data_IF_387402751782
#
_entry.id   IF_387402751782
#
_cell.length_a   1.000
_cell.length_b   1.000
_cell.length_c   1.000
_cell.angle_alpha   90.00
_cell.angle_beta   90.00
_cell.angle_gamma   90.00
#
_symmetry.space_group_name_H-M   'P 1'
#
loop_
_entity.id
_entity.type
_entity.pdbx_description
1 polymer ?
#
# COMPACT_ATOMS: atom_id res chain seq x y z
N UNK A 1 20.96 -14.97 38.98
CA UNK A 1 20.52 -15.59 37.57
C UNK A 1 19.06 -15.60 37.91
N UNK A 2 18.44 -15.18 36.79
CA UNK A 2 16.47 -14.90 36.74
C UNK A 2 16.03 -16.44 36.86
N UNK A 3 15.78 -17.07 38.11
CA UNK A 3 15.31 -18.29 37.89
C UNK A 3 13.64 -18.82 37.09
N UNK A 4 13.60 -17.38 37.07
CA UNK A 4 12.28 -18.03 36.09
C UNK A 4 11.71 -16.56 34.94
N UNK A 5 11.46 -17.25 33.55
CA UNK A 5 11.22 -16.53 32.97
C UNK A 5 9.67 -15.71 33.18
N UNK A 6 9.80 -14.53 33.53
CA UNK A 6 8.01 -13.90 33.30
C UNK A 6 7.08 -14.13 32.36
N UNK A 7 7.93 -14.21 31.17
CA UNK A 7 6.80 -14.03 29.46
C UNK A 7 6.20 -15.29 29.94
N UNK A 8 6.40 -16.73 30.81
CA UNK A 8 5.49 -17.63 30.46
C UNK A 8 4.76 -17.86 30.91
N UNK A 9 3.98 -16.58 31.99
CA UNK A 9 3.09 -16.67 32.98
C UNK A 9 1.95 -16.01 31.91
N UNK A 10 2.44 -15.14 30.92
CA UNK A 10 1.51 -13.75 30.45
C UNK A 10 0.91 -14.75 29.08
N UNK A 11 -0.44 -14.84 29.07
CA UNK A 11 -0.79 -15.24 28.68
C UNK A 11 -1.57 -14.19 27.20
N UNK A 12 -1.05 -14.27 25.76
CA UNK A 12 -1.39 -13.29 24.77
C UNK A 12 -2.68 -13.05 24.44
N UNK A 13 -3.55 -13.37 24.82
CA UNK A 13 -5.02 -12.85 24.47
C UNK A 13 -4.92 -11.79 25.99
N UNK A 14 -4.55 -12.09 27.03
CA UNK A 14 -4.93 -10.63 28.13
C UNK A 14 -4.55 -9.57 28.30
N UNK A 15 -3.36 -9.59 27.25
CA UNK A 15 -1.97 -8.38 27.14
C UNK A 15 -2.64 -7.76 25.28
N UNK A 16 -3.04 -8.69 24.56
CA UNK A 16 -3.72 -7.86 23.14
C UNK A 16 -5.04 -7.73 22.93
N UNK A 17 -5.45 -6.49 23.09
CA UNK A 17 -6.43 -6.49 22.78
C UNK A 17 -6.57 -6.47 21.46
N UNK A 18 -7.63 -7.47 21.16
CA UNK A 18 -8.08 -7.72 19.28
C UNK A 18 -9.05 -6.39 18.81
N UNK A 19 -8.47 -5.62 18.03
CA UNK A 19 -8.89 -4.80 17.46
C UNK A 19 -10.14 -5.33 16.29
N UNK A 20 -10.98 -5.06 16.36
CA UNK A 20 -12.35 -5.68 15.42
C UNK A 20 -11.73 -5.74 14.27
N UNK A 21 -11.93 -6.35 12.93
CA UNK A 21 -11.59 -6.39 11.80
C UNK A 21 -12.55 -5.87 11.35
N UNK A 22 -12.47 -4.76 10.60
CA UNK A 22 -13.26 -3.76 9.26
C UNK A 22 -13.09 -4.22 8.19
N UNK A 23 -14.13 -4.55 7.39
CA UNK A 23 -13.91 -5.29 5.87
C UNK A 23 -13.97 -3.96 4.91
N UNK A 24 -13.29 -3.59 3.87
CA UNK A 24 -13.50 -2.18 3.60
C UNK A 24 -13.89 -3.06 1.67
N UNK A 25 -15.24 -2.66 1.60
CA UNK A 25 -16.40 -3.07 0.46
C UNK A 25 -15.28 -1.94 -1.03
N UNK A 26 -15.14 -3.24 -1.38
CA UNK A 26 -14.88 -2.92 -3.13
C UNK A 26 -15.72 -1.82 -3.60
N UNK A 27 -15.18 -1.10 -4.61
CA UNK A 27 -16.21 -0.43 -5.41
C UNK A 27 -16.67 -1.17 -6.25
N UNK A 28 -18.02 -1.66 -6.68
CA UNK A 28 -18.30 -2.72 -8.19
C UNK A 28 -19.01 -1.72 -9.24
N UNK A 29 -19.20 -0.60 -8.84
CA UNK A 29 -20.43 0.34 -9.34
C UNK A 29 -19.53 1.27 -10.31
N UNK A 30 -19.56 1.25 -12.09
CA UNK A 30 -18.58 1.77 -12.94
C UNK A 30 -19.00 3.38 -13.02
N UNK A 31 -20.37 3.88 -12.62
CA UNK A 31 -20.76 5.05 -11.85
C UNK A 31 -19.89 5.93 -11.37
N UNK A 32 -19.26 4.71 -9.94
CA UNK A 32 -18.73 5.40 -8.60
C UNK A 32 -17.55 5.49 -8.91
N UNK A 33 -17.01 4.92 -9.97
CA UNK A 33 -15.57 4.64 -10.13
C UNK A 33 -15.28 5.61 -11.28
N UNK A 34 -16.21 6.44 -11.95
CA UNK A 34 -16.20 7.80 -12.43
C UNK A 34 -16.05 8.81 -11.69
N UNK A 35 -17.36 8.41 -10.64
CA UNK A 35 -16.76 10.17 -9.75
C UNK A 35 -15.59 9.83 -9.27
N UNK A 36 -15.40 8.75 -8.85
CA UNK A 36 -13.72 8.80 -7.78
C UNK A 36 -12.67 9.17 -8.34
N UNK A 37 -12.63 9.13 -10.02
CA UNK A 37 -11.60 9.41 -11.12
C UNK A 37 -11.59 11.06 -11.11
N UNK A 38 -12.70 11.89 -11.14
CA UNK A 38 -13.88 13.17 -11.38
C UNK A 38 -13.25 13.22 -9.71
N UNK A 39 -13.24 13.58 -8.95
CA UNK A 39 -13.17 13.66 -7.67
C UNK A 39 -11.38 14.01 -7.07
N UNK A 40 -10.63 12.85 -8.31
CA UNK A 40 -9.27 12.87 -8.19
C UNK A 40 -8.59 13.84 -9.00
N UNK A 41 -8.86 14.04 -9.98
CA UNK A 41 -8.68 14.83 -11.04
C UNK A 41 -8.86 16.40 -10.81
N UNK A 42 -10.21 17.22 -10.25
CA UNK A 42 -10.44 17.68 -9.88
C UNK A 42 -10.50 18.70 -8.22
N UNK A 43 -10.03 17.33 -7.35
CA UNK A 43 -9.31 17.93 -6.04
C UNK A 43 -8.26 19.02 -6.12
N UNK A 44 -8.62 19.71 -5.62
CA UNK A 44 -7.25 21.09 -5.17
C UNK A 44 -6.31 20.17 -3.97
N UNK A 45 -5.53 19.49 -4.05
CA UNK A 45 -4.10 19.04 -3.42
C UNK A 45 -2.95 19.15 -3.78
N UNK A 46 -2.05 19.17 -3.35
CA UNK A 46 -0.44 19.07 -4.01
C UNK A 46 -0.47 18.08 -5.30
N UNK A 47 0.12 18.16 -6.34
CA UNK A 47 0.45 18.10 -7.37
C UNK A 47 1.26 16.51 -7.40
N UNK A 48 2.43 16.22 -6.68
CA UNK A 48 2.62 14.96 -6.39
C UNK A 48 1.81 13.54 -5.38
N UNK A 49 0.56 14.52 -4.47
CA UNK A 49 -0.34 13.90 -3.72
C UNK A 49 -1.05 13.47 -4.61
N UNK A 50 -1.71 14.27 -6.01
CA UNK A 50 -2.71 13.70 -6.81
C UNK A 50 -1.73 12.60 -7.90
N UNK A 51 -0.70 12.79 -8.20
CA UNK A 51 -0.22 11.82 -9.24
C UNK A 51 0.12 10.82 -8.34
N UNK A 52 0.25 10.92 -7.39
CA UNK A 52 0.47 9.55 -6.31
C UNK A 52 -0.63 8.32 -6.49
N UNK A 53 -2.49 9.08 -5.90
CA UNK A 53 -3.05 8.54 -6.08
C UNK A 53 -3.26 7.59 -7.41
N UNK A 54 -3.59 8.88 -8.44
CA UNK A 54 -3.55 8.32 -9.58
C UNK A 54 -2.56 7.26 -9.91
N UNK A 55 -1.78 7.32 -9.90
CA UNK A 55 -0.43 5.92 -10.14
C UNK A 55 -0.68 4.64 -9.31
N UNK A 56 -1.35 4.90 -8.32
CA UNK A 56 -1.64 3.99 -7.01
C UNK A 56 -2.79 3.13 -8.08
N UNK A 57 -3.79 3.97 -8.40
CA UNK A 57 -4.90 3.90 -9.13
C UNK A 57 -4.82 2.55 -10.53
N UNK A 58 -4.04 3.69 -11.29
CA UNK A 58 -3.91 2.90 -13.06
C UNK A 58 -2.76 1.57 -12.66
N UNK A 59 -1.68 1.21 -11.57
CA UNK A 59 -0.80 0.33 -11.36
C UNK A 59 -1.19 -0.92 -10.53
N UNK A 60 -2.29 -0.63 -9.37
CA UNK A 60 -2.71 -1.18 -8.18
C UNK A 60 -1.32 -1.75 -7.44
N UNK A 61 -0.55 -0.78 -7.57
CA UNK A 61 0.71 -0.44 -6.24
C UNK A 61 0.25 -0.29 -4.95
N UNK A 62 1.28 -1.02 -4.10
CA UNK A 62 1.34 -0.40 -2.68
C UNK A 62 1.36 0.54 -2.53
N UNK A 63 1.23 2.07 -1.62
CA UNK A 63 1.24 2.73 -1.10
C UNK A 63 3.16 3.09 -0.90
N UNK A 64 3.84 2.36 -0.40
CA UNK A 64 5.40 2.10 -0.32
C UNK A 64 6.15 2.32 -1.78
N UNK A 65 5.91 0.77 -2.36
CA UNK A 65 6.07 1.27 -4.23
C UNK A 65 5.81 2.74 -4.85
N UNK A 66 4.85 3.39 -4.86
CA UNK A 66 4.18 4.49 -5.29
C UNK A 66 5.06 5.88 -4.49
N UNK A 67 5.37 5.71 -3.39
CA UNK A 67 6.40 6.82 -3.14
C UNK A 67 7.88 6.70 -3.05
N UNK A 68 7.94 5.30 -3.35
CA UNK A 68 10.13 4.79 -3.44
C UNK A 68 10.25 4.81 -5.08
N UNK A 69 8.98 4.80 -5.86
CA UNK A 69 9.30 4.75 -7.45
C UNK A 69 10.75 5.72 -7.89
N UNK A 70 11.63 5.20 -8.69
CA UNK A 70 12.66 6.24 -9.38
C UNK A 70 12.84 6.16 -10.74
N UNK A 71 12.85 7.20 -11.42
CA UNK A 71 13.00 7.25 -12.62
C UNK A 71 13.70 6.11 -13.35
N UNK A 72 14.89 5.96 -12.66
CA UNK A 72 15.55 4.52 -13.23
C UNK A 72 14.78 3.15 -13.11
N UNK A 73 13.59 2.87 -12.29
CA UNK A 73 12.92 2.04 -12.12
C UNK A 73 12.05 1.79 -13.44
N UNK A 74 11.32 3.08 -14.18
CA UNK A 74 10.34 3.20 -15.02
C UNK A 74 10.88 3.11 -16.72
N UNK A 75 10.71 2.90 -17.23
CA UNK A 75 10.96 2.54 -18.86
C UNK A 75 9.87 2.98 -19.49
N UNK A 76 9.59 3.67 -19.98
CA UNK A 76 8.78 4.77 -20.89
C UNK A 76 8.46 4.42 -22.34
N UNK A 77 9.16 4.07 -22.83
CA UNK A 77 9.14 3.27 -24.09
C UNK A 77 8.47 2.30 -24.27
N UNK A 78 9.11 1.41 -23.09
CA UNK A 78 8.15 -0.60 -23.29
C UNK A 78 6.82 -0.11 -22.24
N UNK A 79 6.66 1.03 -21.67
CA UNK A 79 5.75 1.18 -20.70
C UNK A 79 5.77 -0.41 -19.60
N UNK A 80 6.71 0.05 -19.23
CA UNK A 80 7.68 -1.42 -18.04
C UNK A 80 7.70 -0.47 -16.63
N UNK A 81 7.19 -0.55 -15.66
CA UNK A 81 7.42 -0.36 -14.59
C UNK A 81 8.44 -1.44 -13.42
N UNK A 82 9.70 -1.34 -13.24
CA UNK A 82 10.71 -2.86 -12.89
C UNK A 82 11.07 -2.06 -11.52
N UNK A 83 10.25 -2.87 -10.36
CA UNK A 83 10.14 -2.29 -8.83
C UNK A 83 11.17 -3.35 -8.71
N UNK A 84 12.47 -2.93 -8.04
CA UNK A 84 13.56 -4.33 -7.89
C UNK A 84 13.01 -4.61 -6.52
N UNK A 85 13.72 -5.63 -6.29
CA UNK A 85 13.13 -6.90 -5.06
C UNK A 85 14.02 -5.89 -3.19
N UNK A 86 14.91 -5.23 -3.55
CA UNK A 86 15.33 -4.51 -2.38
C UNK A 86 13.89 -3.72 -1.64
N UNK A 87 13.14 -2.85 -3.01
CA UNK A 87 12.18 -1.91 -2.44
C UNK A 87 10.83 -2.39 -2.54
N UNK A 88 10.89 -4.32 -2.59
CA UNK A 88 9.74 -4.64 -2.09
C UNK A 88 9.43 -5.34 -0.81
N UNK A 89 8.38 -5.32 -0.04
CA UNK A 89 7.96 -5.47 1.41
C UNK A 89 8.25 -7.26 1.58
N UNK A 90 8.86 -7.72 0.49
CA UNK A 90 8.54 -9.51 0.70
C UNK A 90 10.27 -9.65 0.34
N UNK A 91 11.01 -8.67 -0.06
CA UNK A 91 12.12 -8.92 -0.66
C UNK A 91 12.81 -9.95 -1.43
N UNK A 92 11.96 -10.31 -2.70
CA UNK A 92 11.77 -11.43 -3.03
C UNK A 92 10.69 -10.71 -4.36
N UNK A 93 11.85 -10.61 -5.43
CA UNK A 93 11.22 -10.35 -6.82
C UNK A 93 9.95 -10.66 -7.39
N UNK A 94 9.12 -9.99 -7.40
CA UNK A 94 8.16 -10.98 -8.23
C UNK A 94 8.13 -10.56 -9.52
N UNK A 95 8.47 -11.36 -10.49
CA UNK A 95 8.25 -11.62 -11.45
C UNK A 95 7.18 -11.91 -12.30
#
# INVERSE_FOLDING_TARGET
MIENNIMLGIKRKDLVYNKKTRHFATITEVSKIKELIENIIYIQCDTNTKMAILLSLLTAQRSFSIRNAAWEDIDLENGLWNIPASKMKMKKAHC
#
